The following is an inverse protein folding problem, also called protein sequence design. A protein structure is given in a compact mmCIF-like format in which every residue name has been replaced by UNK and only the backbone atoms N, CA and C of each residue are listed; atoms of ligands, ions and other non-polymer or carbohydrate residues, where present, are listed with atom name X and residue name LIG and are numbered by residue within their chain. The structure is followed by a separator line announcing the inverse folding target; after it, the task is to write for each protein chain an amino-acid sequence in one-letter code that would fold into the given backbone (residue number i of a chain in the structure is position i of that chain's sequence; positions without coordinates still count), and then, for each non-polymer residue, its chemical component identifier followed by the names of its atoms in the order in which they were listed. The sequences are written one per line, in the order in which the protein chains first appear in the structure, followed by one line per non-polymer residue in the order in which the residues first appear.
data_IF_610916130448
#
_entry.id   IF_610916130448
#
_cell.length_a   1.000
_cell.length_b   1.000
_cell.length_c   1.000
_cell.angle_alpha   90.00
_cell.angle_beta   90.00
_cell.angle_gamma   90.00
#
_symmetry.space_group_name_H-M   'P 1'
#
loop_
_entity.id
_entity.type
_entity.pdbx_description
1 polymer ?
#
# COMPACT_ATOMS: atom_id res chain seq x y z
N UNK A 1 69.18 -54.33 -31.63
CA UNK A 1 69.03 -53.12 -31.74
C UNK A 1 67.76 -52.83 -30.88
N UNK A 2 67.97 -51.86 -29.80
CA UNK A 2 67.24 -51.39 -28.83
C UNK A 2 66.37 -50.13 -28.98
N UNK A 3 65.27 -50.22 -29.03
CA UNK A 3 63.96 -49.14 -29.31
C UNK A 3 63.37 -49.07 -27.69
N UNK A 4 63.50 -47.87 -26.94
CA UNK A 4 62.73 -47.75 -25.69
C UNK A 4 61.97 -46.99 -26.01
N UNK A 5 60.70 -47.51 -25.65
CA UNK A 5 59.55 -46.93 -25.35
C UNK A 5 59.62 -45.65 -24.15
N UNK A 6 58.95 -44.58 -24.24
CA UNK A 6 59.22 -43.61 -23.31
C UNK A 6 57.64 -43.76 -22.66
N UNK A 7 56.99 -44.23 -21.64
CA UNK A 7 55.72 -43.66 -21.37
C UNK A 7 55.60 -42.55 -20.74
N UNK A 8 54.83 -41.64 -21.43
CA UNK A 8 54.26 -40.47 -20.70
C UNK A 8 53.06 -40.85 -19.61
N UNK A 9 53.33 -39.85 -18.62
CA UNK A 9 52.33 -40.22 -17.46
C UNK A 9 51.75 -38.75 -17.80
N UNK A 10 50.53 -39.17 -18.04
CA UNK A 10 49.42 -38.13 -18.31
C UNK A 10 48.76 -37.86 -16.53
N UNK A 11 49.27 -36.74 -16.31
CA UNK A 11 48.56 -36.28 -14.85
C UNK A 11 47.30 -35.25 -14.95
N UNK A 12 46.27 -36.50 -14.58
CA UNK A 12 44.77 -35.97 -14.47
C UNK A 12 44.60 -34.82 -13.24
N UNK A 13 44.55 -33.80 -14.26
CA UNK A 13 44.20 -32.31 -13.52
C UNK A 13 43.36 -32.73 -12.54
N UNK A 14 42.15 -32.69 -11.78
CA UNK A 14 40.64 -32.74 -11.45
C UNK A 14 40.66 -31.47 -11.11
N UNK A 15 40.15 -30.22 -12.07
CA UNK A 15 39.35 -28.81 -11.80
C UNK A 15 38.32 -29.53 -10.50
N UNK A 16 38.51 -28.85 -9.23
CA UNK A 16 37.71 -28.32 -8.56
C UNK A 16 36.76 -27.57 -8.17
N UNK A 17 35.81 -27.46 -9.19
CA UNK A 17 35.11 -26.26 -9.04
C UNK A 17 34.41 -26.33 -8.28
N UNK A 18 34.91 -25.36 -7.24
CA UNK A 18 34.32 -24.43 -5.88
C UNK A 18 33.01 -23.84 -6.68
N UNK A 19 32.02 -24.25 -6.32
CA UNK A 19 30.34 -23.54 -7.27
C UNK A 19 30.41 -22.14 -5.93
N UNK A 20 30.81 -21.36 -6.33
CA UNK A 20 30.30 -20.39 -5.81
C UNK A 20 29.26 -19.97 -5.93
N UNK A 21 28.45 -19.92 -4.30
CA UNK A 21 26.71 -20.14 -4.35
C UNK A 21 26.68 -18.71 -4.37
N UNK A 22 26.01 -18.34 -4.77
CA UNK A 22 25.43 -17.04 -5.21
C UNK A 22 24.83 -16.86 -3.80
N UNK A 23 25.00 -15.88 -3.14
CA UNK A 23 24.04 -15.37 -2.66
C UNK A 23 22.49 -15.45 -2.62
N UNK A 24 21.55 -16.53 -1.93
CA UNK A 24 20.61 -16.51 -2.15
C UNK A 24 19.99 -15.33 -1.01
N UNK A 25 19.44 -14.21 -2.04
CA UNK A 25 18.69 -13.53 -0.72
C UNK A 25 17.37 -14.42 -0.17
N UNK A 26 18.21 -14.54 1.27
CA UNK A 26 17.36 -15.20 1.95
C UNK A 26 15.99 -14.31 2.47
N UNK A 27 15.00 -14.78 2.30
CA UNK A 27 13.94 -13.73 2.25
C UNK A 27 13.45 -14.10 3.64
N UNK A 28 13.60 -13.40 4.55
CA UNK A 28 13.04 -13.54 5.97
C UNK A 28 11.93 -14.49 5.82
N UNK A 29 11.63 -15.64 6.65
CA UNK A 29 10.70 -16.21 6.88
C UNK A 29 9.43 -15.37 7.37
N UNK A 30 7.99 -15.67 6.96
CA UNK A 30 7.20 -14.61 7.70
C UNK A 30 7.08 -14.80 9.01
N UNK A 31 6.55 -13.84 10.34
CA UNK A 31 6.18 -13.99 11.04
C UNK A 31 5.17 -15.21 11.12
N UNK A 32 5.21 -15.86 12.19
CA UNK A 32 3.93 -16.62 12.62
C UNK A 32 2.69 -16.10 13.24
N UNK A 33 1.49 -16.83 12.75
CA UNK A 33 0.49 -15.67 13.15
C UNK A 33 0.32 -15.23 14.47
N UNK A 34 0.71 -15.78 15.53
CA UNK A 34 0.55 -15.64 16.90
C UNK A 34 1.74 -14.47 16.98
N UNK A 35 2.44 -14.58 16.41
CA UNK A 35 3.91 -12.96 16.71
C UNK A 35 3.19 -11.70 15.99
N UNK A 36 3.03 -12.51 14.84
CA UNK A 36 1.48 -10.96 14.23
C UNK A 36 0.81 -10.60 14.60
N UNK A 37 -0.35 -11.63 15.13
CA UNK A 37 -1.46 -10.85 15.93
C UNK A 37 -1.00 -10.17 17.38
N UNK A 38 0.20 -10.42 18.06
CA UNK A 38 0.44 -9.64 18.99
C UNK A 38 1.09 -8.87 18.98
N UNK A 39 1.56 -7.93 17.72
CA UNK A 39 1.67 -6.67 17.20
C UNK A 39 0.42 -6.21 17.26
N UNK A 40 -1.01 -6.56 17.31
CA UNK A 40 -2.05 -5.49 16.85
C UNK A 40 -2.69 -5.89 18.48
N UNK A 41 -2.23 -6.88 19.21
CA UNK A 41 -3.64 -6.75 20.27
C UNK A 41 -3.91 -5.83 21.41
N UNK A 42 -2.67 -4.51 21.65
CA UNK A 42 -2.74 -3.09 22.25
C UNK A 42 -3.57 -2.61 21.46
N UNK A 43 -4.54 -1.76 22.11
CA UNK A 43 -5.23 -0.36 21.77
C UNK A 43 -4.23 0.52 20.88
N UNK A 44 -4.67 0.93 20.10
CA UNK A 44 -3.66 1.71 18.93
C UNK A 44 -3.50 3.49 19.97
N UNK A 45 -3.12 4.01 20.45
CA UNK A 45 -3.35 5.19 20.83
C UNK A 45 -3.26 6.16 19.95
N UNK A 46 -5.04 6.83 19.41
CA UNK A 46 -4.68 8.10 18.74
C UNK A 46 -3.94 9.09 18.61
N UNK A 47 -3.03 8.98 17.48
CA UNK A 47 -2.17 10.42 17.36
C UNK A 47 -2.75 11.38 17.79
N UNK A 48 -2.11 12.27 17.90
CA UNK A 48 -2.38 14.02 18.24
C UNK A 48 -2.55 14.40 16.95
N UNK A 49 -3.90 15.64 17.25
CA UNK A 49 -4.15 16.41 16.16
C UNK A 49 -2.93 17.40 15.89
N UNK A 50 -2.97 18.46 15.15
CA UNK A 50 -2.87 18.01 13.50
C UNK A 50 -2.36 16.75 13.06
N UNK A 51 -2.23 16.11 12.21
CA UNK A 51 -1.78 15.23 11.40
C UNK A 51 -1.05 15.87 10.23
N UNK A 52 0.10 15.56 10.05
CA UNK A 52 1.10 15.61 8.40
C UNK A 52 1.08 13.89 8.04
N UNK A 53 0.74 13.78 7.10
CA UNK A 53 1.16 12.79 6.24
C UNK A 53 1.76 12.63 4.87
N UNK A 54 2.97 11.70 4.66
CA UNK A 54 3.21 11.52 3.14
C UNK A 54 2.58 10.21 2.79
N UNK A 55 2.69 10.39 1.58
CA UNK A 55 2.18 9.09 0.47
C UNK A 55 3.06 8.74 -0.68
N UNK A 56 3.55 7.60 -0.51
CA UNK A 56 4.40 6.66 -1.72
C UNK A 56 3.85 6.08 -2.60
N UNK A 57 3.60 6.14 -3.64
CA UNK A 57 3.15 4.72 -4.52
C UNK A 57 2.66 5.17 -6.16
N UNK A 58 1.86 4.74 -6.75
CA UNK A 58 1.23 4.97 -7.88
C UNK A 58 -0.22 5.75 -8.20
N UNK A 59 -0.85 5.64 -9.53
CA UNK A 59 -1.76 6.28 -10.24
C UNK A 59 -3.01 5.48 -9.60
N UNK A 60 -2.72 4.40 -8.30
CA UNK A 60 -3.90 4.10 -7.77
C UNK A 60 -3.99 5.05 -6.24
N UNK A 61 -3.13 5.83 -5.79
CA UNK A 61 -3.23 6.81 -4.79
C UNK A 61 -3.43 8.36 -5.76
N UNK A 62 -2.61 8.75 -6.92
CA UNK A 62 -2.81 9.88 -7.63
C UNK A 62 -3.02 11.07 -6.89
N UNK A 63 -3.10 11.92 -7.25
CA UNK A 63 -2.86 12.98 -6.65
C UNK A 63 -4.12 13.73 -6.06
N UNK A 64 -4.83 13.24 -6.01
CA UNK A 64 -6.82 14.01 -6.29
C UNK A 64 -7.19 13.28 -5.30
N UNK A 65 -7.06 12.00 -4.38
CA UNK A 65 -7.13 10.83 -3.27
C UNK A 65 -6.34 11.83 -2.33
N UNK A 66 -4.86 11.92 -1.86
CA UNK A 66 -4.45 12.48 -1.04
C UNK A 66 -4.97 13.96 -0.41
N UNK A 67 -5.71 14.92 -1.50
CA UNK A 67 -6.45 16.21 -1.44
C UNK A 67 -7.37 15.83 -1.42
N UNK A 68 -8.04 15.30 -1.02
CA UNK A 68 -9.74 14.82 -0.73
C UNK A 68 -9.42 14.54 0.66
N UNK A 69 -8.63 13.67 1.38
CA UNK A 69 -8.61 13.31 2.62
C UNK A 69 -7.47 14.32 3.35
N UNK A 70 -6.99 15.50 2.73
CA UNK A 70 -6.66 16.20 3.75
C UNK A 70 -7.90 17.13 3.87
N UNK A 71 -9.14 17.45 3.02
CA UNK A 71 -9.97 17.85 3.13
C UNK A 71 -11.22 17.52 3.74
N UNK A 72 -10.96 16.23 3.82
CA UNK A 72 -12.11 14.96 5.05
C UNK A 72 -11.34 15.15 6.68
N UNK A 73 -9.96 15.51 7.04
CA UNK A 73 -9.35 15.49 7.96
C UNK A 73 -9.56 17.10 8.41
N UNK A 74 -10.08 18.04 7.60
CA UNK A 74 -10.48 19.77 8.16
C UNK A 74 -9.22 19.87 9.02
N UNK A 75 -9.55 19.88 10.50
CA UNK A 75 -8.54 20.89 11.31
C UNK A 75 -7.91 20.05 12.24
N UNK A 76 -7.74 18.58 11.66
CA UNK A 76 -7.11 17.70 12.25
C UNK A 76 -5.92 16.98 11.18
N UNK A 77 -5.88 17.74 10.41
CA UNK A 77 -4.83 17.83 9.18
C UNK A 77 -3.67 19.04 9.00
N UNK A 78 -2.11 18.60 9.25
CA UNK A 78 -1.56 19.36 8.96
C UNK A 78 -0.68 19.99 7.65
N UNK A 79 -1.60 19.46 6.49
CA UNK A 79 -0.97 18.65 5.05
C UNK A 79 -0.49 17.29 4.95
N UNK A 80 -0.70 17.34 3.49
CA UNK A 80 0.31 16.12 2.96
C UNK A 80 1.24 16.24 1.41
N UNK A 81 1.85 15.51 1.87
CA UNK A 81 3.13 15.99 0.54
C UNK A 81 3.29 14.20 -0.12
N UNK A 82 3.75 14.13 -1.20
CA UNK A 82 3.91 12.44 -1.42
C UNK A 82 5.34 12.53 -2.85
N UNK A 83 4.94 11.76 -3.15
CA UNK A 83 6.21 10.86 -4.41
C UNK A 83 5.06 9.70 -5.10
N UNK A 84 5.55 10.35 -6.76
CA UNK A 84 4.14 9.41 -7.12
C UNK A 84 4.86 8.56 -8.49
N UNK A 85 4.48 7.32 -9.26
CA UNK A 85 4.47 7.29 -10.65
C UNK A 85 3.72 6.45 -11.26
N UNK A 86 3.93 5.91 -12.12
CA UNK A 86 2.72 4.99 -13.03
C UNK A 86 3.38 3.31 -12.72
N UNK A 87 2.08 2.84 -12.33
CA UNK A 87 2.96 1.65 -11.50
C UNK A 87 3.96 1.30 -10.88
N UNK A 88 4.54 2.66 -10.50
CA UNK A 88 5.44 2.40 -9.31
C UNK A 88 5.48 1.33 -8.48
N UNK A 89 6.51 0.34 -8.06
CA UNK A 89 7.04 -0.02 -6.99
C UNK A 89 7.81 0.41 -5.61
N UNK A 90 8.06 -0.01 -4.66
CA UNK A 90 8.34 0.59 -3.04
C UNK A 90 9.73 0.88 -3.76
N UNK A 91 10.33 -0.51 -4.33
CA UNK A 91 11.65 -0.22 -5.17
C UNK A 91 12.26 1.00 -5.41
N UNK A 92 11.14 1.57 -6.38
CA UNK A 92 11.53 1.85 -7.36
C UNK A 92 11.66 3.48 -6.74
N UNK A 93 11.10 3.47 -5.78
CA UNK A 93 10.87 5.18 -5.15
C UNK A 93 11.87 5.31 -3.98
N UNK A 94 12.72 4.02 -3.88
CA UNK A 94 14.06 3.66 -2.76
C UNK A 94 15.34 3.77 -3.88
N UNK A 95 15.51 3.12 -4.68
CA UNK A 95 16.86 3.03 -5.23
C UNK A 95 16.83 3.71 -6.60
N UNK A 96 17.56 4.64 -6.49
CA UNK A 96 18.02 6.08 -7.44
C UNK A 96 17.82 5.33 -8.51
N UNK A 97 19.14 3.99 -8.95
CA UNK A 97 18.92 3.45 -10.19
C UNK A 97 17.81 2.86 -11.08
N UNK A 98 16.32 3.04 -10.12
CA UNK A 98 15.49 1.97 -10.78
C UNK A 98 14.41 3.21 -11.11
N UNK A 99 14.03 3.39 -12.45
CA UNK A 99 13.14 4.48 -13.04
C UNK A 99 11.80 4.28 -11.95
N UNK A 100 10.95 5.43 -11.93
CA UNK A 100 9.85 5.46 -11.79
C UNK A 100 9.47 5.82 -13.00
N UNK A 101 8.19 5.32 -13.59
CA UNK A 101 7.92 5.54 -14.88
C UNK A 101 6.36 7.03 -14.51
N UNK A 102 6.64 7.92 -15.33
CA UNK A 102 5.97 8.68 -15.07
C UNK A 102 6.18 10.12 -13.83
N UNK A 103 7.89 9.87 -13.71
CA UNK A 103 7.85 10.68 -12.17
C UNK A 103 7.78 11.85 -12.90
N UNK A 104 8.36 12.66 -13.80
CA UNK A 104 7.94 14.20 -14.13
C UNK A 104 6.93 14.66 -13.95
N UNK A 105 5.67 13.93 -14.62
CA UNK A 105 4.76 14.03 -14.97
C UNK A 105 3.77 14.62 -13.14
N UNK A 106 3.85 13.14 -12.54
CA UNK A 106 3.01 13.29 -11.55
C UNK A 106 4.05 13.80 -10.19
N UNK A 107 5.19 14.29 -10.46
CA UNK A 107 5.77 14.96 -9.37
C UNK A 107 5.78 16.88 -9.93
N UNK A 108 5.20 17.15 -10.64
CA UNK A 108 4.94 18.78 -11.00
C UNK A 108 3.95 19.29 -10.71
N UNK A 109 4.11 19.43 -8.94
CA UNK A 109 3.90 19.89 -7.91
C UNK A 109 4.28 20.30 -6.59
N UNK A 110 3.24 21.53 -6.08
CA UNK A 110 4.01 22.24 -5.21
C UNK A 110 3.95 21.07 -3.52
N UNK A 111 3.47 19.92 -4.00
CA UNK A 111 2.54 18.78 -2.51
C UNK A 111 4.64 18.02 -3.18
N UNK A 112 4.79 17.98 -3.79
CA UNK A 112 6.19 16.69 -4.31
C UNK A 112 7.39 16.92 -3.23
N UNK A 113 7.33 16.05 -2.72
CA UNK A 113 9.09 16.06 -1.74
C UNK A 113 10.08 14.49 -1.97
N UNK A 114 10.69 14.20 -2.09
CA UNK A 114 11.53 12.73 -2.27
C UNK A 114 11.30 11.86 -1.37
N UNK A 115 11.04 10.40 -1.56
CA UNK A 115 10.55 10.02 -0.83
C UNK A 115 11.19 9.14 0.42
N UNK A 116 13.02 9.11 0.35
CA UNK A 116 13.63 8.74 1.14
C UNK A 116 13.83 9.84 2.50
N UNK A 117 14.01 11.04 1.26
CA UNK A 117 13.98 12.22 2.27
C UNK A 117 13.28 12.74 3.01
N UNK A 118 11.87 12.38 2.76
CA UNK A 118 10.85 12.52 3.72
C UNK A 118 10.63 11.91 4.66
N UNK A 119 10.79 10.58 4.94
CA UNK A 119 11.06 9.51 5.53
C UNK A 119 12.15 9.43 6.93
N UNK A 120 12.88 10.16 6.24
CA UNK A 120 14.29 10.67 7.24
C UNK A 120 13.86 11.66 7.59
N UNK A 121 13.36 12.61 7.11
CA UNK A 121 12.73 14.14 8.09
C UNK A 121 12.63 14.12 9.33
N UNK A 122 11.42 12.84 9.81
CA UNK A 122 10.71 13.10 11.15
C UNK A 122 9.38 14.14 11.32
N UNK A 123 9.38 14.97 9.67
CA UNK A 123 8.08 15.72 9.33
C UNK A 123 7.37 14.97 9.56
N UNK A 124 6.51 14.19 9.75
CA UNK A 124 5.52 13.23 8.99
C UNK A 124 4.91 12.29 10.54
N UNK A 125 3.55 12.49 10.57
CA UNK A 125 3.09 11.49 12.09
C UNK A 125 2.20 10.31 11.09
N UNK A 126 1.76 10.07 9.70
CA UNK A 126 1.79 9.10 9.42
C UNK A 126 2.39 9.35 7.76
N UNK A 127 2.77 7.80 7.20
CA UNK A 127 3.58 7.17 6.28
C UNK A 127 2.47 6.44 5.57
N UNK A 128 2.55 6.58 4.45
CA UNK A 128 1.28 5.62 3.81
C UNK A 128 1.91 5.47 2.85
N UNK A 129 2.14 3.54 2.34
CA UNK A 129 2.46 3.11 0.94
C UNK A 129 1.89 2.60 0.85
N UNK A 130 1.99 2.48 -0.69
CA UNK A 130 1.58 1.08 -1.95
C UNK A 130 2.48 0.32 -2.25
N UNK A 131 1.78 -0.45 -3.40
CA UNK A 131 2.95 -1.41 -3.87
C UNK A 131 2.27 -1.41 -5.36
N UNK A 132 3.05 -1.82 -6.21
CA UNK A 132 1.97 -2.06 -7.96
C UNK A 132 1.04 -2.90 -7.75
N UNK A 133 0.66 -2.60 -8.75
CA UNK A 133 -0.68 -2.95 -9.14
C UNK A 133 -0.90 -4.86 -9.67
N UNK A 134 -0.15 -5.49 -9.87
CA UNK A 134 -0.04 -6.72 -9.75
C UNK A 134 0.99 -6.98 -8.98
N UNK A 135 0.87 -8.01 -7.26
CA UNK A 135 1.18 -7.44 -6.31
C UNK A 135 1.88 -9.18 -6.45
N UNK A 136 1.34 -9.88 -6.86
CA UNK A 136 2.29 -10.86 -7.51
C UNK A 136 3.89 -10.83 -8.31
N UNK A 137 3.86 -10.02 -8.81
CA UNK A 137 4.83 -9.92 -10.24
C UNK A 137 5.90 -8.62 -9.16
N UNK A 138 5.25 -7.75 -7.82
CA UNK A 138 5.90 -6.88 -7.14
C UNK A 138 6.78 -8.20 -6.06
N UNK A 139 5.56 -8.99 -5.53
CA UNK A 139 6.64 -9.62 -4.83
C UNK A 139 7.63 -10.69 -5.25
N UNK A 140 7.40 -11.08 -6.51
CA UNK A 140 8.39 -11.85 -7.22
C UNK A 140 9.26 -10.95 -8.11
N UNK A 141 9.57 -9.49 -8.10
CA UNK A 141 10.51 -9.51 -8.65
C UNK A 141 10.80 -7.57 -7.98
N UNK A 142 10.41 -7.56 -7.25
CA UNK A 142 10.84 -5.52 -6.76
C UNK A 142 10.40 -6.22 -5.12
N UNK A 143 11.11 -7.16 -5.14
CA UNK A 143 11.30 -7.54 -3.10
C UNK A 143 10.70 -6.94 -2.16
N UNK A 144 9.29 -6.83 -2.72
CA UNK A 144 8.02 -5.75 -1.74
C UNK A 144 8.72 -5.67 0.04
N UNK A 145 8.53 -6.68 0.68
CA UNK A 145 8.61 -6.87 1.78
C UNK A 145 10.13 -6.21 2.18
N UNK A 146 11.21 -6.26 1.82
CA UNK A 146 12.38 -5.36 2.63
C UNK A 146 12.61 -3.87 2.19
N UNK A 147 11.77 -3.52 1.09
CA UNK A 147 11.72 -1.97 0.71
C UNK A 147 10.65 -1.38 1.76
N UNK A 148 8.94 -2.45 2.00
CA UNK A 148 8.35 -1.88 3.19
C UNK A 148 8.57 -1.29 4.47
N UNK A 149 9.55 -2.99 4.92
CA UNK A 149 10.49 -2.37 5.86
C UNK A 149 11.54 -1.40 6.12
N UNK A 150 12.12 -1.14 4.61
CA UNK A 150 13.58 -0.08 4.85
C UNK A 150 13.08 1.14 4.72
N UNK A 151 11.59 1.81 4.57
CA UNK A 151 10.79 2.53 4.45
C UNK A 151 9.99 2.85 5.77
N UNK A 152 9.44 2.13 6.58
CA UNK A 152 9.35 1.80 7.85
C UNK A 152 10.30 2.08 8.80
N UNK A 153 11.20 1.36 8.83
CA UNK A 153 12.37 1.51 9.52
C UNK A 153 13.23 3.16 9.65
N UNK A 154 13.21 3.54 8.46
CA UNK A 154 13.74 4.62 8.02
C UNK A 154 12.68 5.90 8.95
N UNK A 155 11.42 5.32 8.65
CA UNK A 155 10.51 6.29 9.28
C UNK A 155 10.49 6.50 10.56
N UNK A 156 10.29 5.55 11.35
CA UNK A 156 10.51 5.65 12.55
C UNK A 156 12.05 5.60 13.20
N UNK A 157 13.02 5.81 12.47
CA UNK A 157 14.24 5.84 12.97
C UNK A 157 14.22 7.62 13.26
N UNK A 158 13.42 8.31 12.53
CA UNK A 158 13.55 9.83 12.34
C UNK A 158 12.29 9.97 13.40
N UNK A 159 11.47 9.42 13.23
CA UNK A 159 9.91 10.06 14.35
C UNK A 159 9.65 8.81 14.79
N UNK A 160 9.90 8.73 16.43
CA UNK A 160 9.21 7.33 16.72
C UNK A 160 8.06 7.19 16.95
N UNK A 161 7.17 8.37 16.86
CA UNK A 161 5.70 8.65 17.24
C UNK A 161 5.25 8.52 15.99
N UNK A 162 5.68 8.61 14.51
CA UNK A 162 5.15 8.25 13.31
C UNK A 162 4.20 6.68 12.69
N UNK A 163 3.51 6.85 12.07
CA UNK A 163 2.36 5.79 11.96
C UNK A 163 2.82 5.43 10.63
N UNK A 164 3.10 3.85 10.48
CA UNK A 164 3.31 3.22 8.88
C UNK A 164 1.83 3.07 8.44
N UNK A 165 1.57 3.22 7.41
CA UNK A 165 0.34 2.48 6.70
C UNK A 165 0.88 1.83 5.53
N UNK A 166 0.35 0.62 5.32
CA UNK A 166 0.48 0.06 3.93
C UNK A 166 -1.31 -0.05 3.10
N UNK A 167 -1.14 0.59 2.07
CA UNK A 167 -2.88 0.63 1.62
C UNK A 167 -2.60 -0.36 0.69
N UNK A 168 -3.38 -1.54 1.13
CA UNK A 168 -3.91 -2.56 -0.38
C UNK A 168 -5.12 -2.14 -0.83
N UNK A 169 -4.62 -2.16 -2.08
CA UNK A 169 -5.27 -1.57 -3.26
C UNK A 169 -6.19 -3.05 -4.16
N UNK A 170 -6.83 -3.23 -5.21
CA UNK A 170 -7.16 -3.75 -6.30
C UNK A 170 -6.59 -4.44 -7.69
N UNK A 171 -7.49 -4.57 -8.18
CA UNK A 171 -6.87 -5.53 -9.74
C UNK A 171 -8.04 -4.89 -10.36
N UNK A 172 -7.30 -4.57 -11.98
CA UNK A 172 -8.17 -4.86 -13.45
C UNK A 172 -9.58 -5.47 -12.89
N UNK A 173 -10.86 -4.46 -13.39
CA UNK A 173 -11.91 -4.97 -13.52
C UNK A 173 -12.24 -6.41 -14.58
N UNK A 174 -11.18 -6.52 -15.53
CA UNK A 174 -11.19 -7.49 -16.40
C UNK A 174 -10.70 -8.63 -15.97
N UNK A 175 -9.89 -8.49 -14.59
CA UNK A 175 -9.20 -9.65 -14.16
C UNK A 175 -9.61 -11.28 -14.41
N UNK A 176 -8.73 -12.31 -14.95
CA UNK A 176 -9.67 -13.49 -15.87
C UNK A 176 -9.66 -14.14 -14.41
N UNK A 177 -9.10 -13.61 -13.14
CA UNK A 177 -9.17 -14.49 -11.92
C UNK A 177 -10.41 -14.37 -11.25
N UNK A 178 -11.45 -12.91 -11.33
CA UNK A 178 -12.26 -12.42 -10.68
C UNK A 178 -11.84 -11.44 -10.20
N UNK A 179 -12.05 -9.94 -10.27
CA UNK A 179 -12.31 -9.10 -9.48
C UNK A 179 -12.28 -9.22 -8.09
N UNK A 180 -13.27 -9.37 -7.91
CA UNK A 180 -13.75 -9.68 -6.35
C UNK A 180 -13.29 -10.79 -5.76
N UNK A 181 -12.77 -11.93 -6.71
CA UNK A 181 -12.06 -13.20 -6.22
C UNK A 181 -10.49 -12.81 -5.78
N UNK A 182 -10.07 -11.90 -6.60
CA UNK A 182 -8.82 -11.65 -6.07
C UNK A 182 -8.64 -10.97 -4.75
N UNK A 183 -9.35 -9.45 -4.63
CA UNK A 183 -9.31 -8.86 -4.08
C UNK A 183 -9.65 -9.57 -2.26
N UNK A 184 -10.67 -10.55 -2.07
CA UNK A 184 -10.60 -11.69 -1.59
C UNK A 184 -9.62 -12.82 -0.75
N UNK A 185 -8.98 -12.88 -1.97
CA UNK A 185 -7.57 -14.07 -1.94
C UNK A 185 -6.46 -13.14 -1.73
N UNK A 186 -6.31 -12.52 -1.84
CA UNK A 186 -4.73 -11.65 -2.22
C UNK A 186 -4.52 -11.01 -0.91
N UNK A 187 -5.37 -9.89 0.32
CA UNK A 187 -5.07 -10.01 1.26
C UNK A 187 -5.10 -10.62 2.08
N UNK A 188 -5.49 -11.94 2.38
CA UNK A 188 -4.71 -12.74 3.38
C UNK A 188 -3.31 -13.68 3.06
N UNK A 189 -3.43 -13.75 1.50
CA UNK A 189 -2.16 -14.78 0.86
C UNK A 189 -0.73 -13.61 0.77
N UNK A 190 -0.95 -12.44 -0.22
CA UNK A 190 -0.06 -11.69 -0.44
C UNK A 190 0.24 -10.61 0.04
N UNK A 191 -0.57 -9.49 0.69
CA UNK A 191 -0.88 -8.22 1.61
C UNK A 191 -0.36 -8.78 2.83
N UNK A 192 -0.43 -9.47 3.54
CA UNK A 192 -0.40 -9.96 4.80
C UNK A 192 0.29 -10.57 5.05
N UNK A 193 0.78 -12.09 4.15
CA UNK A 193 1.27 -13.20 4.23
C UNK A 193 2.85 -13.08 3.74
N UNK A 194 2.65 -12.35 2.22
CA UNK A 194 4.16 -12.29 1.91
C UNK A 194 4.92 -11.27 1.94
N UNK A 195 3.90 -10.36 1.78
CA UNK A 195 4.61 -8.98 2.52
C UNK A 195 5.15 -8.39 3.92
N UNK A 196 3.53 -8.12 4.31
CA UNK A 196 3.77 -6.94 6.10
C UNK A 196 4.05 -8.10 6.55
N UNK A 197 3.95 -9.86 7.03
CA UNK A 197 4.31 -10.37 7.93
C UNK A 197 6.08 -10.51 7.39
N UNK A 198 6.63 -10.75 6.36
CA UNK A 198 8.14 -10.72 6.06
C UNK A 198 8.80 -9.50 5.66
N UNK A 199 8.00 -7.99 6.00
CA UNK A 199 8.45 -6.42 6.58
C UNK A 199 8.86 -6.52 8.10
N UNK A 200 7.73 -7.61 8.49
CA UNK A 200 7.91 -7.39 10.03
C UNK A 200 9.19 -8.52 10.93
N UNK A 201 8.99 -9.48 10.05
CA UNK A 201 9.92 -10.38 10.06
C UNK A 201 11.28 -9.71 10.64
N UNK A 202 11.94 -8.80 10.18
CA UNK A 202 13.35 -8.53 10.04
C UNK A 202 13.74 -7.91 11.65
N UNK A 203 14.54 -8.06 11.63
CA UNK A 203 15.50 -7.32 13.07
C UNK A 203 15.21 -6.54 13.62
N UNK A 204 14.63 -5.94 14.62
CA UNK A 204 14.62 -5.02 14.88
C UNK A 204 12.90 -4.32 14.98
N UNK A 205 12.15 -4.98 14.14
CA UNK A 205 10.94 -4.90 14.06
C UNK A 205 9.91 -5.20 14.89
N UNK A 206 9.81 -4.40 15.98
CA UNK A 206 8.56 -4.14 17.23
C UNK A 206 7.64 -3.81 17.05
N UNK A 207 7.08 -2.82 15.66
CA UNK A 207 5.57 -1.68 15.66
C UNK A 207 5.07 -2.58 14.57
N UNK A 208 3.60 -2.74 15.17
CA UNK A 208 2.85 -3.16 13.55
C UNK A 208 3.07 -1.94 12.30
N UNK A 209 2.76 -2.31 11.16
CA UNK A 209 2.60 -1.62 10.39
C UNK A 209 0.58 -1.68 9.94
N UNK A 210 0.69 -0.56 9.88
CA UNK A 210 -1.00 -0.30 9.86
C UNK A 210 -1.93 -1.09 8.21
N UNK A 211 -2.63 -1.48 8.20
CA UNK A 211 -3.44 -1.67 7.07
C UNK A 211 -4.43 -0.66 6.31
N UNK A 212 -4.61 -0.32 5.56
CA UNK A 212 -5.50 0.47 4.78
C UNK A 212 -6.25 -0.46 3.48
N UNK A 213 -7.30 -1.03 4.38
CA UNK A 213 -7.97 -2.32 4.01
C UNK A 213 -8.98 -1.59 2.60
N UNK A 214 -8.69 -0.24 1.50
CA UNK A 214 -9.55 0.05 0.36
C UNK A 214 -9.95 -1.24 -1.12
N UNK A 215 -9.44 -1.97 -1.15
CA UNK A 215 -9.88 -3.25 -1.89
C UNK A 215 -11.23 -3.87 -1.33
N UNK A 216 -11.05 -4.24 0.09
CA UNK A 216 -11.73 -5.00 1.04
C UNK A 216 -13.00 -3.96 1.40
N UNK A 217 -12.73 -2.73 1.54
CA UNK A 217 -13.86 -1.92 1.55
C UNK A 217 -14.90 -1.60 0.29
N UNK A 218 -14.00 -1.47 -0.85
CA UNK A 218 -14.65 -1.59 -2.31
C UNK A 218 -15.63 -2.59 -2.56
N UNK A 219 -14.88 -4.12 -2.26
CA UNK A 219 -15.49 -5.23 -2.31
C UNK A 219 -17.22 -5.18 -1.72
N UNK A 220 -16.23 -4.66 -0.27
CA UNK A 220 -17.90 -4.76 0.58
C UNK A 220 -18.93 -3.95 0.36
N UNK A 221 -18.64 -2.58 -0.38
CA UNK A 221 -19.35 -1.58 -1.15
C UNK A 221 -20.02 -2.59 -2.36
N UNK A 222 -19.54 -2.90 -2.85
CA UNK A 222 -19.83 -3.49 -4.62
C UNK A 222 -20.90 -4.69 -4.31
N UNK A 223 -20.82 -5.46 -3.21
CA UNK A 223 -21.38 -6.43 -3.27
C UNK A 223 -23.01 -6.76 -2.33
N UNK A 224 -23.10 -4.73 -1.53
CA UNK A 224 -23.91 -4.34 -1.49
C UNK A 224 -25.01 -3.88 -2.47
N UNK A 225 -24.20 -2.97 -3.39
CA UNK A 225 -25.07 -2.00 -4.30
C UNK A 225 -25.46 -3.05 -5.69
N UNK A 226 -24.66 -4.04 -5.82
CA UNK A 226 -25.05 -5.30 -7.03
C UNK A 226 -26.01 -6.36 -6.22
N UNK A 227 -26.09 -6.82 -4.95
CA UNK A 227 -27.42 -7.37 -4.66
C UNK A 227 -28.72 -7.04 -4.53
N UNK A 228 -28.62 -5.52 -4.57
CA UNK A 228 -30.07 -4.58 -4.69
C UNK A 228 -30.01 -3.92 -6.28
N UNK A 229 -31.11 -2.84 -6.29
CA UNK A 229 -31.47 -2.27 -7.86
C UNK A 229 -30.25 -1.08 -7.01
N UNK A 230 -29.64 -0.52 -6.26
CA UNK A 230 -28.63 0.24 -6.41
C UNK A 230 -28.90 1.41 -5.92
N UNK A 231 -28.10 2.66 -6.06
CA UNK A 231 -28.98 4.20 -5.50
C UNK A 231 -28.02 4.39 -6.87
N UNK A 232 -28.97 5.87 -6.67
CA UNK A 232 -28.46 7.11 -7.79
C UNK A 232 -27.08 6.70 -8.09
N UNK A 233 -26.68 7.28 -9.33
CA UNK A 233 -25.14 7.15 -9.50
C UNK A 233 -24.49 6.06 -9.28
N UNK A 234 -24.89 5.10 -8.63
CA UNK A 234 -24.33 4.06 -7.92
C UNK A 234 -24.67 2.91 -7.86
N UNK A 235 -24.73 1.74 -8.79
CA UNK A 235 -25.35 0.82 -9.18
C UNK A 235 -24.65 -0.99 -9.66
N UNK A 236 -23.46 -0.72 -9.99
CA UNK A 236 -22.51 -1.80 -9.58
C UNK A 236 -20.96 -0.91 -9.64
N UNK A 237 -20.20 -2.05 -9.98
CA UNK A 237 -19.07 -1.70 -9.67
C UNK A 237 -18.08 -0.49 -10.59
N UNK A 238 -18.49 -0.99 -12.06
CA UNK A 238 -18.13 0.33 -13.29
C UNK A 238 -18.39 2.14 -12.71
N UNK A 239 -19.28 2.31 -11.86
CA UNK A 239 -19.94 3.86 -11.39
C UNK A 239 -18.68 3.83 -10.71
N UNK A 240 -17.76 3.27 -10.07
CA UNK A 240 -16.41 3.54 -9.23
C UNK A 240 -15.13 4.15 -10.39
N UNK A 241 -15.29 4.02 -11.51
CA UNK A 241 -13.86 3.57 -12.04
C UNK A 241 -14.31 4.37 -13.68
N UNK A 242 -13.16 4.55 -14.05
CA UNK A 242 -12.81 5.84 -15.09
C UNK A 242 -12.17 4.79 -16.18
N UNK A 243 -11.99 4.09 -15.83
CA UNK A 243 -11.08 3.32 -16.43
C UNK A 243 -10.97 1.50 -15.84
N UNK A 244 -10.59 0.37 -16.78
CA UNK A 244 -10.34 -0.66 -16.44
C UNK A 244 -9.67 -0.81 -14.67
N UNK A 245 -9.31 0.28 -14.53
CA UNK A 245 -8.39 -0.03 -12.91
C UNK A 245 -8.67 1.54 -12.07
N UNK A 246 -8.39 2.70 -13.07
CA UNK A 246 -8.47 4.16 -12.34
C UNK A 246 -10.11 4.51 -11.43
N UNK A 247 -9.80 4.64 -10.51
CA UNK A 247 -10.79 5.12 -9.79
C UNK A 247 -11.46 6.75 -11.11
N UNK A 248 -12.77 6.87 -10.72
CA UNK A 248 -13.38 8.37 -10.88
C UNK A 248 -13.09 8.54 -9.47
N UNK A 249 -14.35 9.88 -9.62
CA UNK A 249 -14.32 10.68 -8.19
C UNK A 249 -14.84 10.09 -6.92
N UNK A 250 -15.61 9.55 -7.78
CA UNK A 250 -16.91 8.64 -6.49
C UNK A 250 -15.69 7.69 -6.01
N UNK A 251 -14.96 7.03 -6.98
CA UNK A 251 -14.32 5.88 -6.47
C UNK A 251 -12.97 6.74 -5.30
N UNK A 252 -12.35 7.54 -5.56
CA UNK A 252 -11.10 8.21 -5.04
C UNK A 252 -11.83 8.66 -3.38
N UNK A 253 -13.16 9.19 -3.36
CA UNK A 253 -13.90 9.47 -2.27
C UNK A 253 -14.15 8.23 -1.70
N UNK A 254 -14.37 7.38 -1.94
CA UNK A 254 -14.28 5.97 -1.14
C UNK A 254 -13.27 5.51 -0.80
N UNK A 255 -12.38 5.41 -1.38
CA UNK A 255 -10.53 5.69 -0.94
C UNK A 255 -9.94 6.58 0.11
N UNK A 256 -10.55 8.05 -0.12
CA UNK A 256 -10.12 8.94 0.67
C UNK A 256 -10.54 8.69 2.13
N UNK A 257 -11.90 8.44 2.53
CA UNK A 257 -13.05 8.34 3.51
C UNK A 257 -12.16 6.70 4.05
N UNK A 258 -11.72 5.99 3.68
CA UNK A 258 -11.30 4.89 4.35
C UNK A 258 -9.73 5.34 4.85
N UNK A 259 -9.15 6.12 4.20
CA UNK A 259 -7.65 6.85 4.56
C UNK A 259 -7.97 7.65 5.63
N UNK A 260 -8.85 7.96 5.92
CA UNK A 260 -9.00 9.54 6.95
C UNK A 260 -9.50 7.88 7.88
N UNK A 261 -10.54 7.26 7.75
CA UNK A 261 -11.10 6.62 8.91
C UNK A 261 -10.04 5.25 9.91
N UNK A 262 -8.97 4.94 9.09
CA UNK A 262 -7.90 4.02 9.58
C UNK A 262 -6.86 5.50 10.10
N UNK A 263 -6.71 6.42 9.89
CA UNK A 263 -5.59 7.17 10.17
C UNK A 263 -5.67 8.29 11.10
N UNK A 264 -7.32 8.72 11.50
CA UNK A 264 -7.60 9.48 12.83
C UNK A 264 -8.53 8.49 13.42
N UNK A 265 -8.15 7.32 13.19
CA UNK A 265 -9.03 6.18 14.08
C UNK A 265 -10.85 7.09 14.48
N UNK A 266 -11.75 7.32 13.32
CA UNK A 266 -12.55 7.90 13.46
C UNK A 266 -13.81 7.43 11.96
N UNK A 267 -15.13 7.47 12.95
CA UNK A 267 -16.11 7.51 12.24
C UNK A 267 -16.23 8.35 10.91
N UNK A 268 -16.17 7.96 9.47
CA UNK A 268 -16.26 9.29 8.63
C UNK A 268 -17.54 9.42 8.41
N UNK A 269 -18.65 8.97 9.08
CA UNK A 269 -20.04 9.32 8.84
C UNK A 269 -20.53 10.74 9.23
N UNK A 270 -21.07 11.43 8.46
CA UNK A 270 -21.18 12.62 8.12
C UNK A 270 -20.28 13.84 7.91
N UNK A 271 -18.95 13.41 7.22
CA UNK A 271 -17.92 14.01 6.57
C UNK A 271 -19.18 14.56 5.64
N UNK A 272 -18.05 15.57 4.94
CA UNK A 272 -18.70 15.89 3.98
C UNK A 272 -18.25 15.59 2.35
N UNK A 273 -19.18 15.01 1.44
CA UNK A 273 -18.90 14.37 0.25
C UNK A 273 -18.68 15.45 -1.56
N UNK A 274 -18.75 16.64 -1.17
CA UNK A 274 -18.88 17.05 -2.05
C UNK A 274 -17.16 17.53 -1.91
N UNK A 275 -16.41 17.42 -2.67
CA UNK A 275 -15.01 17.60 -2.38
C UNK A 275 -14.53 18.46 -3.80
N UNK A 276 -13.59 18.86 -3.27
CA UNK A 276 -12.30 19.38 -4.70
C UNK A 276 -11.14 18.22 -5.06
N UNK A 277 -10.75 18.10 -6.63
CA UNK A 277 -9.76 17.75 -6.97
C UNK A 277 -8.36 18.58 -6.70
N UNK A 278 -7.02 17.69 -6.46
CA UNK A 278 -5.82 18.41 -6.22
C UNK A 278 -5.52 19.86 -6.96
N UNK A 279 -6.04 20.22 -7.99
CA UNK A 279 -5.65 21.35 -8.72
C UNK A 279 -7.00 22.26 -8.46
N UNK A 280 -7.62 22.32 -7.92
CA UNK A 280 -9.20 23.10 -6.64
C UNK A 280 -10.18 23.16 -7.49
N UNK A 281 -10.81 22.28 -9.11
CA UNK A 281 -11.57 22.16 -9.50
C UNK A 281 -12.67 21.12 -9.11
N UNK A 282 -13.86 21.13 -8.97
CA UNK A 282 -14.67 20.30 -7.91
C UNK A 282 -15.12 18.73 -8.28
N UNK A 283 -14.97 17.68 -7.83
CA UNK A 283 -15.38 16.45 -7.70
C UNK A 283 -16.43 16.20 -8.29
N UNK A 284 -16.95 14.95 -8.94
CA UNK A 284 -18.15 14.83 -9.16
C UNK A 284 -18.40 14.01 -7.94
N UNK A 285 -19.09 14.69 -6.96
CA UNK A 285 -19.48 14.28 -6.00
C UNK A 285 -20.59 12.97 -6.21
N UNK A 286 -20.83 12.01 -4.80
CA UNK A 286 -21.69 10.70 -5.19
C UNK A 286 -22.84 11.49 -4.47
N UNK A 287 -23.99 10.96 -4.76
CA UNK A 287 -25.54 11.37 -4.44
C UNK A 287 -25.30 11.24 -2.69
N UNK A 288 -26.53 12.02 -1.90
CA UNK A 288 -25.89 11.86 -0.26
C UNK A 288 -26.18 10.76 0.13
N UNK A 289 -27.01 10.00 -0.61
CA UNK A 289 -27.31 8.46 -0.09
C UNK A 289 -26.55 7.50 0.01
N UNK A 290 -25.78 7.65 -1.52
CA UNK A 290 -24.57 7.15 -2.08
C UNK A 290 -23.48 7.08 -0.98
N UNK A 291 -23.65 8.70 -0.79
CA UNK A 291 -22.13 9.35 0.48
C UNK A 291 -22.20 8.35 1.65
N UNK A 292 -23.88 8.68 2.03
CA UNK A 292 -23.53 8.21 3.44
C UNK A 292 -23.87 6.43 3.20
N UNK A 293 -23.98 6.01 2.41
CA UNK A 293 -23.82 4.26 2.40
C UNK A 293 -21.93 3.88 2.57
N UNK A 294 -21.52 4.76 1.51
CA UNK A 294 -20.03 4.48 1.35
C UNK A 294 -19.48 5.10 2.70
N UNK A 295 -19.62 5.95 3.23
CA UNK A 295 -18.84 6.49 5.14
C UNK A 295 -19.39 5.28 5.84
N UNK A 296 -20.70 4.93 6.10
CA UNK A 296 -21.20 3.39 6.64
C UNK A 296 -20.31 2.48 6.63
N UNK A 297 -20.53 2.06 5.29
CA UNK A 297 -19.75 0.77 5.07
C UNK A 297 -17.44 1.04 5.25
N UNK A 298 -17.11 1.61 5.11
CA UNK A 298 -15.74 2.20 5.26
C UNK A 298 -16.06 1.95 6.80
N UNK A 299 -16.23 2.59 7.78
CA UNK A 299 -16.86 2.47 9.39
C UNK A 299 -16.96 0.93 9.45
N UNK A 300 -17.70 0.40 9.29
CA UNK A 300 -18.05 -1.20 9.46
C UNK A 300 -16.64 -1.81 9.42
N UNK A 301 -16.07 -1.61 7.70
CA UNK A 301 -14.85 -2.75 7.27
C UNK A 301 -13.78 -2.61 8.35
N UNK A 302 -13.23 -1.11 8.44
CA UNK A 302 -12.33 -0.75 9.03
C UNK A 302 -12.45 -1.07 10.46
N UNK A 303 -13.34 -1.03 11.63
CA UNK A 303 -13.43 -1.54 12.81
C UNK A 303 -13.53 -3.10 12.55
N UNK A 304 -13.98 -3.77 11.51
CA UNK A 304 -14.25 -5.19 11.36
C UNK A 304 -12.87 -5.97 11.49
N UNK A 305 -11.37 -5.06 10.84
CA UNK A 305 -10.31 -5.33 10.61
C UNK A 305 -9.03 -5.38 11.54
N UNK A 306 -8.96 -6.08 12.20
CA UNK A 306 -7.66 -6.02 13.41
C UNK A 306 -6.06 -5.20 12.82
N UNK A 307 -5.79 -4.90 11.87
CA UNK A 307 -4.83 -4.63 11.25
C UNK A 307 -4.62 -3.19 10.74
N UNK A 308 -5.88 -2.99 10.74
CA UNK A 308 -5.98 -1.22 10.96
C UNK A 308 -6.01 -0.55 11.56
N UNK A 309 -5.95 -1.21 12.98
CA UNK A 309 -5.82 -0.10 14.05
C UNK A 309 -6.60 0.37 14.72
N UNK A 310 -7.70 0.74 14.41
CA UNK A 310 -8.99 1.13 14.41
C UNK A 310 -9.80 -0.17 15.47
N UNK A 311 -10.27 0.43 16.84
CA UNK A 311 -10.96 0.01 17.80
C UNK A 311 -11.96 -0.58 17.47
N UNK A 312 -12.66 -2.20 17.10
CA UNK A 312 -13.69 -2.94 17.51
C UNK A 312 -14.81 -1.73 17.47
N UNK A 313 -16.10 -2.41 16.95
CA UNK A 313 -17.20 -1.24 17.22
C UNK A 313 -17.68 -2.12 18.71
#
# INVERSE_FOLDING_TARGET
MLDRLKMRSSALVMLVLAGLGLPRCDRPAPLDMAAYDALYADPVPVLPDPKRIYFIGHSLIGRDMPAMVAQLSGARGAGYESQLGWGASLKSHWEPDVPVNGFEVENAHPRYRDAREAVASGDYDAVVMTEMVEIRDAIKYMETHDYLHRFAAATWAANPEARVYFYETWHPLSDPEGWLERIDLDLGRYWEGEIMRRALAHDGMTRPIYLIPAGQVMARLVREIEASPGLPGLTDRTDLFSDDIHLNDQGLYLVALTHFAVIHQSSPEGLPHALLRADGTPADAPDPTAAALMQRIVWEVVQSMPRTGVPPA
#
